data_IF_412641018330
#
_entry.id   IF_412641018330
#
_cell.length_a   1.000
_cell.length_b   1.000
_cell.length_c   1.000
_cell.angle_alpha   90.00
_cell.angle_beta   90.00
_cell.angle_gamma   90.00
#
_symmetry.space_group_name_H-M   'P 1'
#
loop_
_entity.id
_entity.type
_entity.pdbx_description
1 polymer ?
#
# COMPACT_ATOMS: atom_id res chain seq x y z
N UNK A 1 14.19 -35.81 -31.92
CA UNK A 1 14.80 -34.51 -31.03
C UNK A 1 13.52 -34.03 -31.39
N UNK A 2 12.58 -33.35 -30.04
CA UNK A 2 11.87 -32.63 -29.43
C UNK A 2 12.38 -31.80 -28.20
N UNK A 3 11.66 -30.23 -29.12
CA UNK A 3 12.30 -29.22 -28.75
C UNK A 3 11.26 -29.12 -27.58
N UNK A 4 11.08 -28.31 -26.19
CA UNK A 4 10.76 -28.15 -25.19
C UNK A 4 10.17 -26.89 -25.15
N UNK A 5 8.78 -26.57 -24.87
CA UNK A 5 8.04 -25.48 -24.83
C UNK A 5 8.24 -24.82 -23.58
N UNK A 6 8.04 -23.49 -24.03
CA UNK A 6 8.75 -22.68 -22.78
C UNK A 6 7.63 -22.38 -21.83
N UNK A 7 8.22 -22.19 -20.45
CA UNK A 7 7.20 -22.20 -19.32
C UNK A 7 7.20 -20.47 -19.62
N UNK A 8 5.54 -20.42 -19.42
CA UNK A 8 4.93 -19.14 -19.33
C UNK A 8 4.93 -19.13 -18.06
N UNK A 9 6.19 -18.95 -17.27
CA UNK A 9 5.68 -18.26 -15.76
C UNK A 9 4.84 -16.88 -15.92
N UNK A 10 4.03 -16.67 -15.81
CA UNK A 10 3.15 -15.52 -15.29
C UNK A 10 4.39 -14.00 -14.49
N UNK A 11 5.14 -13.36 -15.57
CA UNK A 11 5.93 -12.57 -14.77
C UNK A 11 4.98 -11.48 -14.82
N UNK A 12 4.63 -11.59 -12.68
CA UNK A 12 4.10 -9.73 -12.51
C UNK A 12 5.24 -8.94 -12.62
N UNK A 13 4.76 -8.33 -13.33
CA UNK A 13 6.03 -7.39 -13.67
C UNK A 13 5.31 -5.76 -13.18
N UNK A 14 5.39 -5.60 -11.77
CA UNK A 14 4.99 -4.23 -11.46
C UNK A 14 6.18 -3.01 -12.27
N UNK A 15 5.87 -2.76 -13.56
CA UNK A 15 6.81 -2.10 -14.24
C UNK A 15 6.60 -0.56 -13.28
N UNK A 16 7.48 -0.30 -13.22
CA UNK A 16 7.56 1.36 -12.78
C UNK A 16 7.09 2.55 -13.14
N UNK A 17 6.17 3.08 -13.02
CA UNK A 17 5.63 3.91 -13.97
C UNK A 17 6.39 5.28 -13.07
N UNK A 18 7.05 5.62 -13.29
CA UNK A 18 7.92 7.49 -12.50
C UNK A 18 6.73 8.31 -12.65
N UNK A 19 6.32 8.38 -11.29
CA UNK A 19 5.38 9.43 -11.01
C UNK A 19 6.17 10.69 -10.25
N UNK A 20 7.00 12.02 -11.30
CA UNK A 20 7.74 12.39 -11.09
C UNK A 20 7.82 13.64 -9.68
N UNK A 21 6.46 13.64 -9.43
CA UNK A 21 6.13 14.65 -8.42
C UNK A 21 5.15 14.30 -7.32
N UNK A 22 4.43 14.92 -6.64
CA UNK A 22 2.94 14.61 -5.79
C UNK A 22 1.92 15.38 -6.57
N UNK A 23 2.24 15.86 -7.02
CA UNK A 23 1.55 16.94 -7.84
C UNK A 23 1.25 15.61 -8.94
N UNK A 24 1.54 14.73 -9.62
CA UNK A 24 1.34 13.45 -10.23
C UNK A 24 0.32 12.64 -9.63
N UNK A 25 0.15 12.33 -8.29
CA UNK A 25 -0.61 11.24 -7.47
C UNK A 25 -1.75 12.27 -7.20
N UNK A 26 -1.26 13.51 -6.74
CA UNK A 26 -3.08 14.14 -7.13
C UNK A 26 -3.46 14.46 -8.34
N UNK A 27 -3.03 14.64 -9.29
CA UNK A 27 -3.63 14.78 -10.45
C UNK A 27 -4.47 13.52 -10.95
N UNK A 28 -3.93 12.50 -10.57
CA UNK A 28 -4.66 11.25 -10.86
C UNK A 28 -6.04 10.57 -9.99
N UNK A 29 -5.98 11.71 -9.05
CA UNK A 29 -7.30 11.03 -8.23
C UNK A 29 -8.21 12.29 -8.70
N UNK A 30 -8.39 13.72 -9.25
CA UNK A 30 -9.04 14.10 -9.83
C UNK A 30 -9.51 13.85 -11.45
N UNK A 31 -9.80 12.91 -11.73
CA UNK A 31 -9.58 11.75 -12.92
C UNK A 31 -10.90 11.08 -12.89
N UNK A 32 -11.51 11.11 -11.59
CA UNK A 32 -12.52 9.75 -11.48
C UNK A 32 -13.76 10.20 -11.51
N UNK A 33 -14.23 10.02 -13.69
CA UNK A 33 -15.62 10.03 -13.05
C UNK A 33 -16.25 8.41 -13.18
N UNK A 34 -16.94 8.01 -12.25
CA UNK A 34 -17.74 6.68 -12.67
C UNK A 34 -17.28 5.35 -13.34
N UNK A 35 -16.19 5.13 -13.21
CA UNK A 35 -15.44 3.87 -13.41
C UNK A 35 -15.47 3.18 -11.86
N UNK A 36 -15.65 2.01 -11.83
CA UNK A 36 -15.50 1.02 -9.73
C UNK A 36 -14.11 1.70 -9.67
N UNK A 37 -13.62 2.54 -9.03
CA UNK A 37 -12.67 2.75 -8.53
C UNK A 37 -12.24 2.21 -7.21
N UNK A 38 -11.06 1.69 -7.09
CA UNK A 38 -10.70 0.72 -5.75
C UNK A 38 -10.01 1.81 -4.89
N UNK A 39 -10.10 3.10 -5.24
CA UNK A 39 -9.28 3.63 -3.99
C UNK A 39 -9.65 3.84 -2.85
N UNK A 40 -9.54 3.46 -1.66
CA UNK A 40 -9.50 3.41 -0.58
C UNK A 40 -10.12 2.09 -0.26
N UNK A 41 -9.21 0.76 -1.15
CA UNK A 41 -9.94 -0.42 -0.82
C UNK A 41 -8.57 -0.98 -0.53
N UNK A 42 -9.04 -2.35 0.23
CA UNK A 42 -7.70 -3.40 0.02
C UNK A 42 -7.17 -4.22 -0.87
N UNK A 43 -6.35 -4.50 -1.52
CA UNK A 43 -5.86 -5.69 -2.09
C UNK A 43 -5.06 -6.46 -1.01
N UNK A 44 -5.52 -7.92 -1.67
CA UNK A 44 -4.63 -8.87 -0.63
C UNK A 44 -4.81 -9.93 -1.47
N UNK A 45 -3.09 -10.27 -1.42
CA UNK A 45 -2.89 -10.98 -1.95
C UNK A 45 -2.92 -12.31 -1.84
N UNK A 46 -3.30 -13.10 -3.20
CA UNK A 46 -3.68 -14.90 -2.99
C UNK A 46 -2.42 -15.70 -2.48
N UNK A 47 -2.69 -16.56 -1.81
CA UNK A 47 -1.30 -17.30 -1.43
C UNK A 47 -0.75 -18.57 -2.76
N UNK A 48 -1.37 -18.26 -4.11
CA UNK A 48 -0.73 -18.23 -5.51
C UNK A 48 -0.05 -17.08 -6.04
N UNK A 49 0.30 -16.03 -5.28
CA UNK A 49 1.32 -15.30 -5.61
C UNK A 49 2.69 -15.33 -5.92
N UNK A 50 2.43 -15.18 -7.36
CA UNK A 50 3.96 -15.35 -8.43
C UNK A 50 5.06 -14.43 -7.37
N UNK A 51 4.65 -13.16 -7.36
CA UNK A 51 5.84 -12.41 -6.90
C UNK A 51 6.04 -12.70 -5.51
N UNK A 52 7.34 -13.06 -4.73
CA UNK A 52 7.67 -12.98 -3.37
C UNK A 52 7.28 -11.58 -2.74
N UNK A 53 7.80 -10.50 -3.14
CA UNK A 53 7.29 -9.15 -2.59
C UNK A 53 6.06 -8.86 -1.92
N UNK A 54 5.18 -9.78 -2.87
CA UNK A 54 4.11 -9.30 -2.21
C UNK A 54 3.33 -10.43 -1.71
N UNK A 55 4.05 -11.67 -1.22
CA UNK A 55 3.67 -13.18 -1.00
C UNK A 55 2.86 -12.21 0.69
N UNK A 56 1.43 -12.73 1.04
CA UNK A 56 1.02 -12.15 1.87
C UNK A 56 0.78 -10.77 1.90
N UNK A 57 1.09 -9.47 1.11
CA UNK A 57 0.87 -8.31 1.23
C UNK A 57 -0.72 -8.19 1.64
N UNK A 58 -1.10 -7.22 2.21
CA UNK A 58 -2.19 -6.12 2.06
C UNK A 58 -1.82 -4.84 1.70
N UNK A 59 -2.66 -4.38 0.93
CA UNK A 59 -2.20 -3.52 0.01
C UNK A 59 -2.88 -2.23 0.34
N UNK A 60 -3.12 -1.01 0.53
CA UNK A 60 -4.25 0.02 0.59
C UNK A 60 -4.43 0.61 -0.57
N UNK A 61 -5.07 1.23 -1.54
CA UNK A 61 -5.09 1.80 -2.73
C UNK A 61 -5.51 2.89 -2.49
N UNK A 62 -4.45 3.67 -2.69
CA UNK A 62 -4.72 5.24 -2.52
C UNK A 62 -4.89 6.13 -3.70
N UNK A 63 -4.44 5.33 -4.71
CA UNK A 63 -4.99 6.12 -6.01
C UNK A 63 -5.39 5.07 -7.41
N UNK A 64 -6.70 4.90 -8.05
CA UNK A 64 -6.87 4.22 -9.00
C UNK A 64 -7.39 5.26 -10.28
N UNK A 65 -6.91 4.63 -11.27
CA UNK A 65 -7.70 5.02 -12.59
C UNK A 65 -7.77 4.64 -13.71
N UNK A 66 -8.03 4.74 -15.00
CA UNK A 66 -7.49 4.35 -16.08
C UNK A 66 -6.36 4.35 -16.69
N UNK A 67 -5.40 5.36 -16.26
CA UNK A 67 -3.71 5.82 -16.15
C UNK A 67 -3.28 4.55 -15.31
N UNK A 68 -3.66 3.52 -14.55
CA UNK A 68 -3.47 3.09 -13.69
C UNK A 68 -3.17 2.82 -12.18
N UNK A 69 -2.98 2.94 -11.27
CA UNK A 69 -3.10 2.08 -9.85
C UNK A 69 -1.49 2.70 -8.86
N UNK A 70 -1.73 3.19 -7.68
CA UNK A 70 -0.90 3.55 -6.55
C UNK A 70 -1.27 2.99 -5.14
N UNK A 71 -0.68 1.88 -4.19
CA UNK A 71 -1.05 1.39 -3.10
C UNK A 71 0.31 1.07 -2.13
N UNK A 72 -0.23 1.11 -1.02
CA UNK A 72 0.88 1.24 -0.42
C UNK A 72 0.66 -0.31 0.53
N UNK A 73 1.45 -1.14 1.02
CA UNK A 73 1.65 -2.47 1.56
C UNK A 73 1.74 -1.95 2.96
N UNK A 74 0.48 -2.10 3.82
CA UNK A 74 0.31 -1.72 5.14
C UNK A 74 0.55 -2.64 6.26
N UNK A 75 1.14 -3.77 6.15
CA UNK A 75 1.44 -5.45 6.89
C UNK A 75 2.90 -5.43 6.60
N UNK A 76 3.72 -4.89 5.84
CA UNK A 76 5.44 -4.92 6.16
C UNK A 76 6.42 -4.39 6.67
N UNK A 77 6.31 -4.21 8.26
CA UNK A 77 7.09 -3.75 8.75
C UNK A 77 8.57 -3.69 8.55
N UNK A 78 9.44 -2.79 8.52
CA UNK A 78 10.61 -2.28 8.19
C UNK A 78 12.03 -2.73 9.41
N UNK A 79 11.90 -4.16 9.64
CA UNK A 79 12.47 -4.00 11.30
C UNK A 79 13.75 -3.79 11.25
N UNK A 80 14.05 -2.92 10.17
CA UNK A 80 15.37 -2.83 10.58
C UNK A 80 15.99 -1.03 10.87
N UNK A 81 14.71 -0.42 10.10
CA UNK A 81 14.44 1.23 10.42
C UNK A 81 13.39 1.75 11.39
N UNK A 82 13.94 2.57 12.23
CA UNK A 82 13.07 2.70 13.37
C UNK A 82 12.58 4.39 12.89
N UNK A 83 11.29 4.84 13.47
CA UNK A 83 10.86 6.13 12.98
C UNK A 83 11.62 7.23 13.69
N UNK A 84 12.27 7.09 14.58
CA UNK A 84 13.43 7.63 14.79
C UNK A 84 14.96 8.13 13.99
N UNK A 85 14.94 6.97 13.50
CA UNK A 85 16.26 6.65 12.75
C UNK A 85 16.16 8.33 11.31
N UNK A 86 14.45 7.68 10.62
CA UNK A 86 14.41 8.11 9.25
C UNK A 86 14.47 9.97 10.26
N UNK A 87 13.75 10.84 11.49
CA UNK A 87 13.77 11.66 11.69
C UNK A 87 15.14 12.40 12.08
N UNK A 88 15.88 11.35 12.31
CA UNK A 88 17.61 11.59 12.16
C UNK A 88 18.27 11.70 11.34
N UNK A 89 17.93 11.17 10.25
CA UNK A 89 18.69 11.27 8.62
C UNK A 89 17.83 12.52 8.36
N UNK A 90 16.95 12.71 8.58
CA UNK A 90 16.17 14.23 8.18
C UNK A 90 16.50 15.67 8.33
N UNK A 91 17.24 15.33 9.64
CA UNK A 91 17.41 16.64 10.53
C UNK A 91 16.63 17.05 11.43
N UNK A 92 15.61 16.21 11.27
CA UNK A 92 14.30 16.59 11.99
C UNK A 92 14.34 16.29 13.40
N UNK A 93 13.86 17.50 14.77
CA UNK A 93 14.27 16.86 15.94
C UNK A 93 13.12 16.74 16.37
N UNK A 94 12.79 15.50 16.89
CA UNK A 94 11.61 15.62 17.80
C UNK A 94 11.81 16.22 19.06
N UNK A 95 10.58 16.66 19.39
CA UNK A 95 10.65 17.78 21.07
C UNK A 95 10.15 16.33 22.25
N UNK A 96 9.77 14.92 22.21
CA UNK A 96 9.74 14.34 22.79
C UNK A 96 10.05 12.57 21.95
N UNK A 97 10.27 11.94 22.96
CA UNK A 97 10.23 10.54 22.01
C UNK A 97 8.74 9.76 21.48
N UNK A 98 8.87 9.63 20.61
CA UNK A 98 7.84 8.72 19.36
C UNK A 98 7.73 7.60 19.58
N UNK A 99 6.73 6.75 20.29
CA UNK A 99 6.51 5.55 20.48
C UNK A 99 5.59 5.12 19.14
N UNK A 100 4.89 3.89 18.77
CA UNK A 100 4.03 3.19 17.86
C UNK A 100 4.06 3.55 16.10
N UNK A 101 4.93 4.65 16.16
CA UNK A 101 5.10 4.05 14.42
C UNK A 101 5.96 4.00 14.14
N UNK A 102 5.84 2.66 13.12
CA UNK A 102 6.53 1.81 12.65
C UNK A 102 6.57 2.58 10.97
N UNK A 103 7.60 2.53 10.72
CA UNK A 103 8.28 2.25 9.36
C UNK A 103 7.68 1.10 8.56
N UNK A 104 7.46 1.13 7.88
CA UNK A 104 7.20 -0.06 6.52
C UNK A 104 7.59 -0.23 5.16
N UNK A 105 7.75 -1.54 4.54
CA UNK A 105 8.35 -1.15 3.43
C UNK A 105 7.11 -1.21 2.51
N UNK A 106 6.84 -0.09 1.63
CA UNK A 106 5.01 0.19 1.53
C UNK A 106 5.16 0.06 -0.43
N UNK A 107 6.34 -0.86 -0.52
CA UNK A 107 6.19 -1.46 -1.99
C UNK A 107 7.90 -1.53 -2.94
N UNK A 108 7.79 -1.71 -4.33
CA UNK A 108 8.74 -2.04 -4.72
C UNK A 108 9.48 -0.79 -5.69
N UNK A 109 8.37 0.44 -5.39
CA UNK A 109 8.89 1.79 -6.11
C UNK A 109 9.31 2.77 -5.33
N UNK A 110 10.38 3.33 -5.85
CA UNK A 110 10.13 4.80 -5.09
C UNK A 110 11.26 4.31 -3.51
N UNK A 111 11.43 3.51 -3.38
CA UNK A 111 12.24 2.99 -1.98
C UNK A 111 12.61 4.15 -1.01
N UNK A 112 13.32 5.43 -1.48
CA UNK A 112 13.99 6.27 -1.03
C UNK A 112 12.65 7.52 -0.57
N UNK A 113 11.48 6.85 -0.96
CA UNK A 113 10.31 8.17 -0.73
C UNK A 113 9.87 7.82 0.16
N UNK A 114 9.26 8.19 1.28
CA UNK A 114 8.30 8.36 2.36
C UNK A 114 6.74 9.02 1.82
N UNK A 115 5.88 7.87 2.43
CA UNK A 115 4.64 8.20 2.33
C UNK A 115 3.38 8.17 3.53
N UNK A 116 2.92 8.94 3.79
CA UNK A 116 2.30 8.80 5.44
C UNK A 116 0.68 8.55 5.23
N UNK A 117 0.18 7.11 4.92
CA UNK A 117 -1.07 6.70 5.26
C UNK A 117 -1.86 7.33 6.77
N UNK A 118 -2.87 8.54 6.90
CA UNK A 118 -3.40 8.60 7.89
C UNK A 118 -4.90 9.14 7.85
N UNK A 119 -5.12 8.81 9.57
CA UNK A 119 -6.56 9.46 9.47
C UNK A 119 -6.85 11.28 9.22
N UNK A 120 -8.49 11.35 8.56
CA UNK A 120 -8.40 12.27 8.12
C UNK A 120 -8.23 13.74 8.93
N UNK A 121 -8.27 13.45 10.30
CA UNK A 121 -8.19 14.84 11.34
C UNK A 121 -7.07 15.38 11.04
N UNK A 122 -6.13 14.96 10.07
CA UNK A 122 -4.85 15.94 9.33
C UNK A 122 -4.89 15.92 8.16
N UNK A 123 -4.15 17.51 7.77
CA UNK A 123 -3.95 17.36 6.26
C UNK A 123 -4.75 18.78 6.04
N UNK A 124 -3.94 18.95 4.47
CA UNK A 124 -4.47 20.34 3.59
C UNK A 124 -4.55 20.07 2.50
N UNK A 125 -5.03 20.75 1.64
CA UNK A 125 -5.78 20.70 0.51
C UNK A 125 -4.60 20.57 -0.33
N UNK A 126 -3.67 21.12 -0.19
CA UNK A 126 -2.22 21.37 -1.12
C UNK A 126 -1.11 20.42 -0.76
N UNK A 127 -1.22 19.55 0.22
CA UNK A 127 -0.22 19.20 0.51
C UNK A 127 -0.63 16.99 0.60
N UNK A 128 -1.85 16.84 0.88
CA UNK A 128 -2.41 15.37 1.27
C UNK A 128 -3.54 15.16 0.42
N UNK A 129 -3.25 14.11 -0.28
CA UNK A 129 -4.19 13.01 -1.30
C UNK A 129 -5.59 12.80 -0.31
N UNK A 130 -6.75 13.49 -0.72
CA UNK A 130 -7.40 12.90 0.33
C UNK A 130 -8.18 11.50 -0.64
N UNK A 131 -8.20 10.38 -0.08
CA UNK A 131 -8.58 8.88 -0.48
C UNK A 131 -9.89 8.79 -0.21
N UNK A 132 -10.48 8.87 0.59
CA UNK A 132 -11.78 8.96 1.25
C UNK A 132 -12.48 9.74 2.18
N UNK A 133 -13.10 9.49 2.83
CA UNK A 133 -13.95 10.51 3.78
C UNK A 133 -12.85 9.94 5.30
N UNK A 134 -12.35 8.69 5.24
CA UNK A 134 -11.70 8.26 6.12
C UNK A 134 -9.94 8.19 6.11
N UNK A 135 -9.63 8.18 5.10
CA UNK A 135 -8.28 8.33 4.95
C UNK A 135 -7.57 9.15 4.22
N UNK A 136 -6.51 9.78 4.67
CA UNK A 136 -5.72 10.67 3.74
C UNK A 136 -4.16 10.45 3.44
N UNK A 137 -3.72 10.53 2.44
CA UNK A 137 -1.95 10.43 1.89
C UNK A 137 -1.02 11.66 1.65
N UNK A 138 -0.38 11.93 2.88
CA UNK A 138 0.49 13.01 2.99
C UNK A 138 2.24 12.31 2.30
N UNK A 139 2.93 13.06 1.28
CA UNK A 139 4.43 12.88 0.90
C UNK A 139 4.96 13.79 1.16
N UNK A 140 5.10 14.79 2.16
CA UNK A 140 5.75 15.65 2.08
C UNK A 140 6.56 15.75 3.70
N UNK A 141 7.31 16.30 4.02
CA UNK A 141 8.04 16.35 5.07
C UNK A 141 7.19 17.29 6.51
N UNK A 142 6.26 18.02 5.98
CA UNK A 142 6.44 18.87 6.76
C UNK A 142 5.16 17.88 8.02
N UNK A 143 4.45 16.72 7.49
CA UNK A 143 3.96 15.83 8.24
C UNK A 143 4.78 15.40 9.41
N UNK A 144 5.97 14.65 9.13
CA UNK A 144 7.23 14.01 9.82
C UNK A 144 7.37 15.43 11.04
N UNK A 145 7.11 16.55 10.53
CA UNK A 145 7.63 17.34 11.41
C UNK A 145 6.95 17.79 12.39
N UNK A 146 5.88 17.61 12.01
CA UNK A 146 3.93 17.76 13.14
C UNK A 146 4.26 16.30 13.73
N UNK A 147 4.21 15.16 13.09
CA UNK A 147 3.99 14.22 14.10
C UNK A 147 5.30 14.58 15.27
N UNK A 148 6.43 14.84 14.69
CA UNK A 148 7.96 15.03 15.80
C UNK A 148 7.17 16.25 16.71
N UNK A 149 6.25 17.02 16.55
CA UNK A 149 6.00 17.84 17.44
C UNK A 149 4.63 17.52 18.43
N UNK A 150 4.21 16.41 17.86
CA UNK A 150 2.92 15.48 18.39
C UNK A 150 1.33 16.45 17.90
N UNK A 151 1.50 17.25 16.74
CA UNK A 151 0.67 17.99 16.12
C UNK A 151 -0.07 17.08 14.72
N UNK A 152 0.75 15.88 14.71
CA UNK A 152 0.51 14.74 13.67
C UNK A 152 -1.26 14.17 13.64
N UNK A 153 -1.41 13.42 12.36
CA UNK A 153 -2.72 12.84 12.44
C UNK A 153 -2.75 11.70 14.36
N UNK A 154 -4.12 11.25 14.24
CA UNK A 154 -4.13 10.49 15.11
C UNK A 154 -3.78 9.32 15.18
N UNK A 155 -3.99 8.72 13.76
CA UNK A 155 -3.75 7.32 13.13
C UNK A 155 -2.66 7.40 11.97
N UNK A 156 -1.83 6.85 12.05
CA UNK A 156 -0.79 6.82 10.85
C UNK A 156 0.16 5.52 10.47
N UNK A 157 0.71 5.24 9.37
CA UNK A 157 1.32 4.30 9.06
C UNK A 157 2.61 5.16 8.13
N UNK A 158 3.85 5.05 8.37
CA UNK A 158 4.94 5.50 7.47
C UNK A 158 4.98 4.26 6.45
N UNK A 159 5.23 4.72 5.35
CA UNK A 159 5.99 3.64 4.30
C UNK A 159 7.06 4.15 3.40
N UNK A 160 7.77 3.50 3.05
CA UNK A 160 9.22 3.69 1.66
C UNK A 160 8.64 3.15 0.66
N UNK A 161 8.44 4.02 -0.05
CA UNK A 161 7.92 3.26 -1.70
C UNK A 161 6.38 2.58 -1.53
N UNK A 162 6.18 2.64 -3.22
CA UNK A 162 5.25 1.88 -2.84
C UNK A 162 4.77 0.60 -4.01
N UNK A 163 3.71 0.08 -4.27
CA UNK A 163 2.96 -0.46 -5.46
C UNK A 163 2.70 0.29 -6.20
N UNK A 164 3.00 0.10 -7.71
CA UNK A 164 2.48 0.97 -8.59
C UNK A 164 2.16 -0.24 -9.82
N UNK A 165 1.05 -0.03 -10.46
CA UNK A 165 0.29 -0.47 -11.51
C UNK A 165 0.07 0.22 -12.81
N UNK A 166 0.23 -0.19 -14.10
CA UNK A 166 0.12 0.44 -15.32
C UNK A 166 -1.34 0.65 -15.60
N UNK A 167 -1.69 1.08 -17.21
CA UNK A 167 -2.88 1.19 -17.20
C UNK A 167 -3.64 -0.13 -17.77
N UNK A 168 -4.81 -0.76 -16.77
CA UNK A 168 -5.09 -1.82 -17.19
C UNK A 168 -4.67 -3.27 -16.40
N UNK A 169 -3.32 -3.18 -15.99
CA UNK A 169 -2.41 -4.02 -15.22
C UNK A 169 -3.07 -4.74 -14.01
N UNK A 170 -3.18 -3.90 -13.01
CA UNK A 170 -4.49 -4.41 -11.42
C UNK A 170 -5.58 -5.05 -12.27
N UNK A 171 -6.34 -4.92 -13.11
CA UNK A 171 -7.35 -5.35 -13.59
C UNK A 171 -7.80 -6.84 -14.10
N UNK A 172 -6.02 -6.41 -15.17
CA UNK A 172 -5.53 -8.10 -15.64
C UNK A 172 -5.02 -8.95 -14.01
N UNK A 173 -4.02 -8.56 -12.95
CA UNK A 173 -4.12 -9.08 -11.95
C UNK A 173 -5.31 -9.93 -11.24
N UNK A 174 -6.07 -9.13 -10.74
CA UNK A 174 -7.52 -9.64 -10.12
C UNK A 174 -8.16 -9.96 -11.08
N UNK A 175 -8.05 -10.46 -12.02
CA UNK A 175 -8.82 -10.97 -13.25
C UNK A 175 -8.38 -12.46 -13.24
N UNK A 176 -6.80 -12.89 -13.25
CA UNK A 176 -6.02 -13.76 -12.61
C UNK A 176 -5.83 -14.01 -11.45
N UNK A 177 -6.61 -14.18 -10.27
CA UNK A 177 -7.09 -14.27 -9.13
C UNK A 177 -5.55 -14.05 -8.41
N UNK A 178 -4.56 -12.87 -8.59
CA UNK A 178 -3.53 -12.45 -8.09
C UNK A 178 -4.16 -11.72 -6.88
N UNK A 179 -5.18 -11.06 -6.75
CA UNK A 179 -5.71 -9.92 -5.42
C UNK A 179 -6.91 -10.60 -5.26
N UNK A 180 -7.25 -10.21 -4.38
CA UNK A 180 -8.74 -10.24 -3.68
C UNK A 180 -9.21 -8.45 -2.74
N UNK A 181 -10.10 -8.30 -3.47
CA UNK A 181 -10.84 -6.71 -2.44
C UNK A 181 -11.67 -6.97 -1.45
N UNK A 182 -10.71 -6.26 -0.46
CA UNK A 182 -11.92 -6.20 0.44
C UNK A 182 -11.86 -4.52 1.15
N UNK A 183 -13.26 -4.48 2.05
CA UNK A 183 -13.23 -2.94 2.06
C UNK A 183 -12.04 -2.68 3.39
N UNK A 184 -11.49 -1.22 3.39
CA UNK A 184 -10.56 -0.82 4.51
C UNK A 184 -11.21 -0.42 5.62
N UNK A 185 -11.23 -0.98 6.31
CA UNK A 185 -11.39 -0.93 8.01
C UNK A 185 -9.96 -0.09 8.51
N UNK A 186 -10.04 1.00 9.46
CA UNK A 186 -9.28 1.63 10.01
C UNK A 186 -8.40 0.68 11.05
N UNK A 187 -9.11 0.14 12.02
CA UNK A 187 -8.79 -1.11 13.09
C UNK A 187 -7.81 -1.63 12.13
N UNK A 188 -8.35 -1.91 11.15
CA UNK A 188 -7.35 -3.23 10.58
C UNK A 188 -6.15 -2.69 9.39
N UNK A 189 -6.22 -1.39 8.93
CA UNK A 189 -5.21 -0.35 8.34
C UNK A 189 -4.21 -0.14 9.68
N UNK A 190 -4.41 0.35 10.05
CA UNK A 190 -3.66 0.94 11.76
C UNK A 190 -3.39 -0.09 12.35
N UNK A 191 -3.58 -1.59 12.85
CA UNK A 191 -3.36 -2.47 14.06
C UNK A 191 -1.78 -2.57 13.73
N UNK A 192 -1.19 -2.66 15.12
CA UNK A 192 -0.11 -3.03 15.00
C UNK A 192 0.51 -4.45 14.90
N UNK A 193 -0.89 -5.47 14.96
CA UNK A 193 -0.04 -6.75 14.40
C UNK A 193 -0.77 -6.87 12.93
N UNK A 194 1.03 -7.24 12.73
CA UNK A 194 1.45 -6.86 11.28
C UNK A 194 1.57 -7.94 10.31
N UNK A 195 1.38 -9.16 11.07
CA UNK A 195 1.27 -10.73 10.81
C UNK A 195 -0.20 -10.98 10.32
N UNK A 196 -0.91 -10.58 11.37
CA UNK A 196 -2.53 -11.24 11.24
C UNK A 196 -2.95 -10.32 10.15
N UNK A 197 -2.57 -8.96 10.14
CA UNK A 197 -3.64 -7.89 8.99
C UNK A 197 -4.28 -9.13 7.63
N UNK A 198 -3.06 -9.74 7.02
CA UNK A 198 -3.89 -10.49 5.95
C UNK A 198 -4.68 -11.70 6.06
N UNK A 199 -4.36 -12.50 7.22
CA UNK A 199 -5.72 -13.25 7.48
C UNK A 199 -6.85 -12.71 8.19
N UNK A 200 -6.91 -11.68 8.73
CA UNK A 200 -7.92 -11.21 9.15
C UNK A 200 -8.74 -10.07 7.72
N UNK A 201 -8.07 -9.63 6.91
CA UNK A 201 -8.41 -9.00 5.59
C UNK A 201 -8.85 -10.33 4.81
N UNK A 202 -8.55 -11.61 4.93
CA UNK A 202 -9.10 -12.71 4.39
C UNK A 202 -10.26 -13.20 5.08
N UNK A 203 -10.53 -13.03 6.31
CA UNK A 203 -11.87 -13.28 7.06
C UNK A 203 -12.47 -12.43 6.76
N UNK A 204 -12.67 -10.94 6.68
CA UNK A 204 -13.56 -10.12 6.27
C UNK A 204 -14.68 -10.51 5.20
N UNK A 205 -13.54 -11.00 4.24
CA UNK A 205 -14.09 -11.17 2.75
C UNK A 205 -15.11 -12.96 3.01
N UNK A 206 -14.95 -13.35 4.43
CA UNK A 206 -15.09 -14.97 4.35
C UNK A 206 -14.80 -15.74 4.25
N UNK A 207 -13.64 -15.53 3.86
CA UNK A 207 -12.22 -16.83 3.25
C UNK A 207 -11.33 -17.06 4.62
N UNK A 208 -11.33 -17.99 4.79
CA UNK A 208 -10.79 -19.01 5.80
C UNK A 208 -9.19 -19.20 4.83
N UNK A 209 -7.90 -18.48 5.66
CA UNK A 209 -6.56 -18.63 4.95
C UNK A 209 -6.36 -20.52 4.87
N UNK A 210 -6.67 -21.28 6.27
CA UNK A 210 -6.28 -22.61 6.10
C UNK A 210 -6.57 -23.20 4.95
N UNK A 211 -8.14 -22.80 4.39
CA UNK A 211 -8.70 -23.83 3.16
C UNK A 211 -8.42 -23.85 2.39
N UNK A 212 -7.18 -22.06 1.81
CA UNK A 212 -6.56 -21.86 0.42
C UNK A 212 -5.36 -22.56 0.14
N UNK A 213 -5.64 -24.11 -0.28
CA UNK A 213 -4.25 -24.36 -0.27
C UNK A 213 -3.44 -24.23 -1.37
N UNK A 214 -2.04 -24.75 -1.59
CA UNK A 214 -1.00 -23.99 -2.52
C UNK A 214 -1.49 -24.81 -4.18
N UNK A 215 -2.29 -25.60 -3.69
CA UNK A 215 -2.82 -26.59 -4.84
C UNK A 215 -4.43 -26.63 -5.14
N UNK A 216 -4.63 -25.19 -5.38
CA UNK A 216 -5.84 -24.89 -5.61
C UNK A 216 -6.14 -25.26 -7.71
N UNK A 217 -6.58 -25.91 -7.78
CA UNK A 217 -7.02 -25.94 -9.46
C UNK A 217 -6.09 -26.80 -10.53
N UNK A 218 -6.22 -27.79 -10.22
CA UNK A 218 -6.32 -29.23 -10.91
C UNK A 218 -7.63 -29.56 -11.27
N UNK A 219 -8.78 -29.35 -11.85
CA UNK A 219 -10.07 -29.88 -12.44
C UNK A 219 -9.86 -30.03 -13.70
#
# INVERSE_FOLDING_TARGET
MGRPAPEQGARCLAMAVPLRNTGDVVKMAEYSSEARHLDGRLLVAMPSMGDPRFDRSVIYICAHSDNGAMGLIVNKPAADLKFSDLLDQLDIKADRPIEGIDVHYGGPVEHGRGFVLHSRDYGSEDSTLTVNEEFGMTATLDILEDISQGFGPQSCLLALGYAGWGPGQLEGEIRENGWLICDADKSLVFSADHEGKWAAAMKQIGIDPRVLSMEGGRA
#
